data_IF_620747958030
#
_entry.id   IF_620747958030
#
_cell.length_a   1.000
_cell.length_b   1.000
_cell.length_c   1.000
_cell.angle_alpha   90.00
_cell.angle_beta   90.00
_cell.angle_gamma   90.00
#
_symmetry.space_group_name_H-M   'P 1'
#
loop_
_entity.id
_entity.type
_entity.pdbx_description
1 polymer ?
#
# COMPACT_ATOMS: atom_id res chain seq x y z
N UNK A 1 -3.81 -13.21 14.85
CA UNK A 1 -4.89 -12.24 14.66
C UNK A 1 -5.93 -12.64 13.74
N UNK A 2 -6.74 -12.70 14.27
CA UNK A 2 -8.04 -13.59 14.21
C UNK A 2 -9.05 -12.14 13.81
N UNK A 3 -8.81 -11.35 13.30
CA UNK A 3 -9.64 -10.29 12.58
C UNK A 3 -10.01 -10.33 11.14
N UNK A 4 -10.78 -11.21 10.50
CA UNK A 4 -11.07 -11.41 9.23
C UNK A 4 -10.97 -9.58 8.81
N UNK A 5 -10.44 -9.28 7.59
CA UNK A 5 -10.72 -7.82 6.94
C UNK A 5 -12.60 -7.76 6.46
N UNK A 6 -12.88 -7.07 7.03
CA UNK A 6 -14.42 -6.73 6.58
C UNK A 6 -14.15 -5.65 5.53
N UNK A 7 -13.40 -5.51 4.56
CA UNK A 7 -13.15 -4.78 3.76
C UNK A 7 -13.37 -6.02 2.27
N UNK A 8 -14.34 -5.41 1.23
CA UNK A 8 -14.15 -6.76 0.01
C UNK A 8 -12.77 -6.83 -0.63
N UNK A 9 -12.55 -7.82 -1.30
CA UNK A 9 -11.45 -8.51 -2.08
C UNK A 9 -10.95 -7.43 -2.92
N UNK A 10 -9.70 -6.81 -2.79
CA UNK A 10 -9.44 -5.43 -3.51
C UNK A 10 -8.81 -6.51 -4.61
N UNK A 11 -9.06 -6.27 -6.50
CA UNK A 11 -9.01 -7.11 -7.52
C UNK A 11 -7.87 -6.36 -8.04
N UNK A 12 -6.79 -6.57 -8.36
CA UNK A 12 -5.33 -5.99 -9.28
C UNK A 12 -5.17 -6.79 -10.47
N UNK A 13 -4.84 -6.35 -11.67
CA UNK A 13 -4.86 -7.15 -12.35
C UNK A 13 -3.36 -7.16 -12.70
N UNK A 14 -2.69 -8.39 -13.25
CA UNK A 14 -1.50 -8.77 -13.43
C UNK A 14 -0.95 -7.82 -14.37
N UNK A 15 -1.62 -7.17 -15.32
CA UNK A 15 -1.24 -6.60 -16.49
C UNK A 15 -1.61 -4.44 -16.02
N UNK A 16 -0.71 -3.65 -15.89
CA UNK A 16 -1.02 -2.65 -15.59
C UNK A 16 -1.48 -1.89 -17.25
N UNK A 17 -0.83 -2.45 -18.13
CA UNK A 17 -0.84 -1.99 -19.68
C UNK A 17 -2.49 -2.03 -19.60
N UNK A 18 -2.77 -3.58 -19.53
CA UNK A 18 -4.13 -4.26 -19.63
C UNK A 18 -5.07 -2.63 -19.02
N UNK A 19 -5.31 -2.56 -17.90
CA UNK A 19 -6.20 -1.97 -16.76
C UNK A 19 -5.80 -0.31 -17.15
N UNK A 20 -4.90 0.38 -17.31
CA UNK A 20 -4.54 1.35 -18.31
C UNK A 20 -5.93 1.31 -19.22
N UNK A 21 -5.70 0.66 -20.10
CA UNK A 21 -6.58 0.56 -21.26
C UNK A 21 -7.96 -0.07 -21.28
N UNK A 22 -8.50 -0.49 -20.45
CA UNK A 22 -10.01 -0.38 -19.80
C UNK A 22 -10.75 -0.24 -19.10
N UNK A 23 -10.00 0.18 -18.03
CA UNK A 23 -10.21 0.46 -16.50
C UNK A 23 -10.36 2.39 -16.34
N UNK A 24 -9.98 3.45 -17.51
CA UNK A 24 -9.48 4.21 -17.17
C UNK A 24 -9.67 4.90 -16.12
N UNK A 25 -8.93 4.10 -15.12
CA UNK A 25 -8.10 4.40 -13.86
C UNK A 25 -7.17 5.74 -13.62
N UNK A 26 -7.14 6.39 -12.48
CA UNK A 26 -6.39 7.46 -12.54
C UNK A 26 -4.97 6.62 -12.43
N UNK A 27 -4.55 7.64 -11.87
CA UNK A 27 -2.86 7.95 -11.75
C UNK A 27 -2.66 7.26 -10.46
N UNK A 28 -2.61 7.38 -9.27
CA UNK A 28 -3.00 6.79 -8.19
C UNK A 28 -3.52 5.27 -8.17
N UNK A 29 -4.52 4.98 -8.43
CA UNK A 29 -5.39 3.65 -8.83
C UNK A 29 -4.10 2.97 -9.78
N UNK A 30 -3.47 3.44 -10.64
CA UNK A 30 -2.84 2.85 -11.55
C UNK A 30 -1.05 2.46 -11.08
N UNK A 31 -0.47 3.01 -10.36
CA UNK A 31 0.53 3.08 -9.13
C UNK A 31 0.36 1.94 -8.07
N UNK A 32 -1.09 1.95 -7.35
CA UNK A 32 -1.22 0.73 -6.35
C UNK A 32 -1.11 -0.49 -7.34
N UNK A 33 -1.77 -0.81 -8.44
CA UNK A 33 -2.37 -1.91 -9.35
C UNK A 33 -0.35 -1.95 -9.28
N UNK A 34 0.34 -1.46 -9.99
CA UNK A 34 1.73 -1.53 -10.58
C UNK A 34 2.80 -2.30 -8.93
N UNK A 35 2.25 -1.52 -7.71
CA UNK A 35 2.98 -1.87 -6.62
C UNK A 35 2.84 -3.42 -6.01
N UNK A 36 1.59 -3.29 -6.23
CA UNK A 36 1.04 -4.71 -6.16
C UNK A 36 1.31 -5.78 -6.68
N UNK A 37 1.45 -5.95 -7.50
CA UNK A 37 1.60 -6.49 -8.73
C UNK A 37 4.05 -6.86 -8.50
N UNK A 38 4.32 -5.52 -8.38
CA UNK A 38 5.56 -6.31 -7.89
C UNK A 38 6.35 -6.47 -6.41
N UNK A 39 5.04 -6.12 -5.31
CA UNK A 39 5.13 -6.56 -4.53
C UNK A 39 4.93 -8.09 -4.02
N UNK A 40 4.13 -9.16 -5.31
CA UNK A 40 3.73 -10.17 -5.14
C UNK A 40 5.18 -11.15 -4.76
N UNK A 41 6.38 -10.95 -5.32
CA UNK A 41 7.06 -12.03 -4.89
C UNK A 41 7.68 -12.10 -3.85
N UNK A 42 7.73 -10.94 -2.76
CA UNK A 42 7.86 -10.80 -1.58
C UNK A 42 7.62 -11.54 -0.82
N UNK A 43 6.27 -12.27 -0.73
CA UNK A 43 5.72 -13.00 -0.08
C UNK A 43 4.08 -12.65 0.12
N UNK A 44 3.35 -13.66 1.04
CA UNK A 44 2.02 -13.11 1.38
C UNK A 44 1.27 -11.99 1.52
N UNK A 45 0.77 -11.13 0.02
CA UNK A 45 0.06 -10.13 0.65
C UNK A 45 -1.29 -10.26 0.92
N UNK A 46 -1.78 -8.85 2.28
CA UNK A 46 -3.09 -9.00 2.78
C UNK A 46 -3.64 -7.15 2.65
N UNK A 47 -4.47 -7.17 2.66
CA UNK A 47 -5.36 -6.13 2.46
C UNK A 47 -5.99 -5.61 4.01
N UNK A 48 -5.78 -4.40 4.37
CA UNK A 48 -6.91 -3.70 5.24
C UNK A 48 -7.43 -2.76 5.43
N UNK A 49 -8.71 -2.67 5.25
CA UNK A 49 -9.57 -1.54 5.54
C UNK A 49 -10.36 -1.10 6.87
N UNK A 50 -10.07 -0.20 7.48
CA UNK A 50 -11.48 -0.14 8.41
C UNK A 50 -12.52 0.76 7.84
N UNK A 51 -14.01 0.69 7.34
CA UNK A 51 -14.46 1.92 7.08
C UNK A 51 -14.51 2.87 7.38
N UNK A 52 -14.31 3.86 7.18
CA UNK A 52 -14.11 5.35 6.83
C UNK A 52 -13.26 5.75 7.78
N UNK A 53 -12.34 4.89 8.34
CA UNK A 53 -11.06 5.09 9.97
C UNK A 53 -9.73 5.31 9.15
N UNK A 54 -9.56 4.09 8.67
CA UNK A 54 -7.99 3.82 8.19
C UNK A 54 -8.08 2.65 7.74
N UNK A 55 -6.72 2.88 6.66
CA UNK A 55 -6.76 2.04 5.54
C UNK A 55 -5.07 1.39 5.86
N UNK A 56 -4.42 0.24 5.46
CA UNK A 56 -3.28 0.29 5.03
C UNK A 56 -3.24 -0.63 3.59
N UNK A 57 -3.01 0.11 2.55
CA UNK A 57 -2.71 -0.82 0.85
C UNK A 57 -2.03 -2.13 1.00
N UNK A 58 -1.23 -2.17 1.27
CA UNK A 58 -0.78 -3.87 1.26
C UNK A 58 0.21 -4.00 2.87
N UNK A 59 -0.49 -5.56 3.40
CA UNK A 59 0.33 -5.88 4.28
C UNK A 59 1.00 -7.13 3.67
N UNK A 60 2.36 -6.84 4.06
CA UNK A 60 3.17 -8.42 3.65
C UNK A 60 3.43 -9.04 4.83
N UNK A 61 3.01 -10.20 4.70
CA UNK A 61 3.86 -11.52 5.72
C UNK A 61 2.73 -11.03 7.23
N UNK A 62 1.59 -10.37 7.09
CA UNK A 62 0.84 -9.64 8.23
C UNK A 62 1.95 -9.54 9.53
N UNK A 63 3.39 -8.49 8.63
CA UNK A 63 4.47 -8.34 10.02
C UNK A 63 4.67 -6.52 9.27
N UNK A 64 4.14 -6.36 7.82
CA UNK A 64 5.11 -4.95 7.80
C UNK A 64 4.04 -4.16 6.73
N UNK A 65 3.11 -3.10 7.35
CA UNK A 65 2.57 -2.57 6.27
C UNK A 65 3.07 -1.32 5.86
N UNK A 66 2.03 -1.28 4.04
CA UNK A 66 2.51 -0.23 3.16
C UNK A 66 1.63 0.73 2.80
N UNK A 67 1.58 1.77 2.87
CA UNK A 67 0.80 3.06 1.77
C UNK A 67 1.40 3.12 0.43
N UNK A 68 0.47 3.34 -0.44
CA UNK A 68 0.85 3.91 -1.42
C UNK A 68 0.40 5.65 -1.54
N UNK A 69 1.31 5.99 -2.06
CA UNK A 69 1.11 7.37 -2.72
C UNK A 69 1.72 7.86 -3.95
N UNK A 70 1.19 9.05 -4.49
CA UNK A 70 2.10 9.78 -5.64
C UNK A 70 2.88 10.42 -4.78
N UNK A 71 2.52 11.63 -4.10
CA UNK A 71 3.54 11.98 -2.86
C UNK A 71 2.97 11.61 -1.79
N UNK A 72 4.06 10.77 -1.05
CA UNK A 72 3.73 10.61 -0.02
C UNK A 72 4.14 12.26 1.33
N UNK A 73 3.53 11.93 2.18
CA UNK A 73 3.72 12.99 3.70
C UNK A 73 4.68 12.11 4.80
N UNK A 74 4.86 13.38 5.41
CA UNK A 74 5.02 13.29 6.75
C UNK A 74 3.73 12.88 7.86
N UNK A 75 2.78 13.22 7.53
CA UNK A 75 1.49 12.97 8.01
C UNK A 75 0.91 11.81 7.52
N UNK A 76 1.39 11.42 6.66
CA UNK A 76 0.76 10.00 5.54
C UNK A 76 1.12 8.99 7.12
N UNK A 77 2.81 9.10 6.95
CA UNK A 77 3.81 7.78 7.63
C UNK A 77 3.66 7.99 8.79
N UNK A 78 2.77 9.08 9.66
CA UNK A 78 2.37 9.53 10.65
C UNK A 78 0.91 8.57 11.42
N UNK A 79 0.45 8.45 10.27
CA UNK A 79 -1.28 7.96 10.58
C UNK A 79 -0.56 6.48 10.07
N UNK A 80 -0.07 6.02 8.63
CA UNK A 80 0.20 4.84 8.86
C UNK A 80 0.87 3.94 10.18
N UNK A 81 1.53 4.61 10.62
CA UNK A 81 2.63 4.47 11.92
C UNK A 81 1.62 3.74 13.07
N UNK A 82 0.22 4.70 12.97
CA UNK A 82 -0.76 4.64 14.60
C UNK A 82 -1.43 3.62 13.71
N UNK A 83 -2.11 3.01 12.56
CA UNK A 83 -2.89 2.09 12.46
C UNK A 83 -1.91 1.10 12.63
N UNK A 84 -0.70 0.80 12.03
CA UNK A 84 -0.02 -0.27 11.70
C UNK A 84 0.30 -0.83 13.17
N UNK A 85 0.56 0.22 14.23
CA UNK A 85 0.74 -0.48 15.99
C UNK A 85 -0.02 -0.78 16.44
N UNK A 86 -1.62 -0.40 15.93
CA UNK A 86 -2.52 -0.89 16.53
C UNK A 86 -3.04 -2.35 16.03
N UNK A 87 -2.59 -2.19 14.98
CA UNK A 87 -2.83 -4.14 14.32
C UNK A 87 -1.06 -4.53 14.78
N UNK A 88 -0.48 -4.08 15.39
CA UNK A 88 0.89 -4.70 16.41
C UNK A 88 1.95 -5.29 14.70
N UNK A 89 1.80 -4.73 13.77
CA UNK A 89 2.89 -4.81 12.68
C UNK A 89 4.20 -4.50 13.28
N UNK A 90 5.23 -4.93 13.02
CA UNK A 90 6.61 -4.56 13.36
C UNK A 90 7.24 -3.39 12.41
N UNK A 91 6.59 -3.48 11.28
CA UNK A 91 7.65 -2.15 10.60
C UNK A 91 6.40 -1.31 9.41
N UNK A 92 6.54 -0.19 9.24
CA UNK A 92 5.55 0.31 8.00
C UNK A 92 6.71 1.39 7.20
N UNK A 93 5.92 1.66 6.07
CA UNK A 93 6.82 2.28 4.96
C UNK A 93 6.14 3.10 4.08
N UNK A 94 5.86 4.21 3.35
CA UNK A 94 5.33 4.71 2.30
C UNK A 94 5.93 4.56 1.38
N UNK A 95 5.24 4.13 0.24
CA UNK A 95 5.68 3.70 -0.60
C UNK A 95 5.23 5.29 -1.60
N UNK A 96 6.17 5.74 -2.05
CA UNK A 96 5.70 7.43 -2.76
C UNK A 96 6.14 7.20 -4.20
N UNK A 97 5.73 7.89 -5.27
CA UNK A 97 6.44 7.66 -6.12
C UNK A 97 7.31 8.93 -6.74
N UNK A 98 6.51 10.42 -6.37
CA UNK A 98 7.51 11.04 -6.27
C UNK A 98 8.47 11.35 -5.16
N UNK A 99 9.95 12.30 -5.12
CA UNK A 99 10.79 11.76 -4.34
C UNK A 99 10.46 13.11 -3.00
N UNK A 100 11.13 12.38 -1.65
CA UNK A 100 10.43 12.96 -0.40
C UNK A 100 12.26 13.14 0.20
N UNK A 101 12.97 14.25 0.41
CA UNK A 101 13.92 14.17 0.76
C UNK A 101 13.72 13.73 2.61
N UNK A 102 12.72 15.13 2.98
CA UNK A 102 12.68 14.87 4.48
C UNK A 102 12.13 14.07 5.17
N UNK A 103 12.13 12.80 4.39
CA UNK A 103 11.24 11.26 5.17
C UNK A 103 12.81 10.12 4.98
N UNK A 104 12.23 9.79 6.28
CA UNK A 104 13.44 8.50 6.35
C UNK A 104 12.51 7.18 5.97
N UNK A 105 11.16 6.74 6.19
CA UNK A 105 10.39 5.55 6.09
C UNK A 105 9.57 5.59 4.51
N UNK A 106 10.54 5.77 3.68
CA UNK A 106 9.76 6.16 2.20
C UNK A 106 10.78 4.54 1.01
N UNK A 107 9.80 4.51 0.21
CA UNK A 107 10.14 3.12 -0.27
C UNK A 107 9.91 3.93 -1.86
N UNK A 108 10.33 3.83 -2.87
CA UNK A 108 10.38 4.26 -4.22
C UNK A 108 9.91 3.32 -5.03
N UNK A 109 8.97 3.17 -5.85
CA UNK A 109 8.56 1.61 -6.67
C UNK A 109 9.34 1.49 -7.71
N UNK A 110 10.08 2.76 -8.61
CA UNK A 110 11.48 1.63 -9.10
C UNK A 110 12.29 1.14 -8.56
N UNK A 111 12.40 0.99 -6.88
CA UNK A 111 13.39 -0.11 -6.52
C UNK A 111 12.89 -1.45 -5.82
N UNK A 112 11.11 -1.35 -5.94
CA UNK A 112 10.94 -2.56 -5.83
C UNK A 112 10.79 -4.06 -6.59
#
# INVERSE_FOLDING_TARGET
>A
MDRSVAGGRKVYFADTGILNVIGKVNEAQLLENAVVNQMQPYGKLSFYNRKNVSEIDIVLENKIGFEIKITGTAADEKRLRKTADSLKLKKSFIISRNFREDMENVIYPQFL
#
